data_IF_047916814070
#
_entry.id   IF_047916814070
#
_cell.length_a   1.000
_cell.length_b   1.000
_cell.length_c   1.000
_cell.angle_alpha   90.00
_cell.angle_beta   90.00
_cell.angle_gamma   90.00
#
_symmetry.space_group_name_H-M   'P 1'
#
loop_
_entity.id
_entity.type
_entity.pdbx_description
1 polymer ?
#
# COMPACT_ATOMS: atom_id res chain seq x y z
N UNK A 1 -29.45 6.15 13.49
CA UNK A 1 -28.93 6.46 11.78
C UNK A 1 -27.93 7.20 10.73
N UNK A 2 -27.14 6.52 10.93
CA UNK A 2 -25.94 7.47 10.29
C UNK A 2 -25.48 6.78 8.67
N UNK A 3 -25.83 7.29 7.96
CA UNK A 3 -25.35 6.96 6.25
C UNK A 3 -24.10 7.37 6.49
N UNK A 4 -23.04 6.35 6.23
CA UNK A 4 -21.99 7.09 5.71
C UNK A 4 -21.79 6.05 4.30
N UNK A 5 -21.91 7.25 2.93
CA UNK A 5 -21.72 6.69 2.03
C UNK A 5 -19.65 7.23 1.98
N UNK A 6 -19.33 5.85 2.12
CA UNK A 6 -18.30 5.42 1.60
C UNK A 6 -18.08 5.72 0.13
N UNK A 7 -17.58 6.26 -0.44
CA UNK A 7 -17.18 6.32 -2.17
C UNK A 7 -15.92 5.00 -2.30
N UNK A 8 -15.83 4.15 -2.85
CA UNK A 8 -14.66 3.51 -3.02
C UNK A 8 -13.15 4.64 -3.69
N UNK A 9 -12.31 4.93 -2.57
CA UNK A 9 -11.36 5.61 -2.94
C UNK A 9 -10.62 4.27 -2.52
N UNK A 10 -10.09 4.50 -3.87
CA UNK A 10 -8.56 2.90 -3.82
C UNK A 10 -7.61 3.91 -3.00
N UNK A 11 -7.90 3.37 -2.04
CA UNK A 11 -6.95 3.98 -0.75
C UNK A 11 -5.22 4.07 -1.09
N UNK A 12 -4.73 4.18 -2.14
CA UNK A 12 -3.32 4.53 -1.94
C UNK A 12 -2.36 4.62 -0.29
N UNK A 13 -1.58 3.78 0.12
CA UNK A 13 -0.93 3.38 1.42
C UNK A 13 -0.40 4.73 1.40
N UNK A 14 -0.57 5.85 2.43
CA UNK A 14 0.56 7.04 2.71
C UNK A 14 1.79 6.38 2.83
N UNK A 15 2.43 7.09 2.62
CA UNK A 15 3.74 7.03 2.53
C UNK A 15 4.73 8.59 3.27
N UNK A 16 5.83 7.95 3.78
CA UNK A 16 6.88 9.43 4.50
C UNK A 16 8.14 9.16 3.67
N UNK A 17 8.94 10.12 3.06
CA UNK A 17 10.66 9.47 2.52
C UNK A 17 11.24 10.99 2.96
N UNK A 18 12.41 10.23 3.45
CA UNK A 18 13.12 11.51 3.72
C UNK A 18 14.83 10.57 3.47
N UNK A 19 15.74 11.81 2.89
CA UNK A 19 16.92 11.61 2.67
C UNK A 19 17.76 11.78 3.89
N UNK A 20 18.91 11.20 3.79
CA UNK A 20 20.59 11.67 4.19
C UNK A 20 21.46 11.51 3.06
N UNK A 21 22.64 11.54 3.82
CA UNK A 21 23.87 11.91 2.64
C UNK A 21 24.22 10.50 2.40
N UNK A 22 23.23 9.06 3.18
CA UNK A 22 24.04 7.84 2.82
C UNK A 22 22.69 7.05 2.07
N UNK A 23 21.54 7.95 2.52
CA UNK A 23 20.61 6.47 1.63
C UNK A 23 19.22 7.58 1.46
N UNK A 24 17.91 6.80 0.87
CA UNK A 24 16.98 7.23 1.01
C UNK A 24 16.13 6.41 1.91
N UNK A 25 14.98 6.83 2.67
CA UNK A 25 14.30 6.00 3.07
C UNK A 25 12.71 6.17 2.75
N UNK A 26 11.75 5.18 2.47
CA UNK A 26 10.91 5.35 1.90
C UNK A 26 9.66 4.43 3.40
N UNK A 27 9.00 4.91 4.11
CA UNK A 27 8.08 4.09 5.14
C UNK A 27 6.45 4.20 4.09
N UNK A 28 6.18 2.95 4.32
CA UNK A 28 4.19 2.66 3.90
C UNK A 28 3.73 2.59 4.75
N UNK A 29 2.68 2.85 5.27
CA UNK A 29 1.23 2.34 6.09
C UNK A 29 0.13 1.54 4.80
N UNK A 30 0.48 0.28 5.12
CA UNK A 30 0.75 -1.24 5.05
C UNK A 30 -0.01 -1.93 6.27
N UNK A 31 -0.84 -1.75 7.15
CA UNK A 31 -1.59 -2.39 7.92
C UNK A 31 -1.82 -3.87 7.65
N UNK A 32 -1.49 -4.97 8.00
CA UNK A 32 -2.36 -6.39 8.00
C UNK A 32 -1.86 -7.13 6.54
N UNK A 33 -0.73 -6.35 6.30
CA UNK A 33 0.35 -6.90 4.85
C UNK A 33 1.49 -7.76 5.32
N UNK A 34 2.08 -9.00 5.26
CA UNK A 34 2.86 -9.63 5.20
C UNK A 34 3.80 -8.69 4.04
N UNK A 35 5.38 -8.93 4.66
CA UNK A 35 6.33 -8.50 3.16
C UNK A 35 6.45 -9.34 1.87
N UNK A 36 5.99 -11.03 1.97
CA UNK A 36 5.90 -11.25 0.96
C UNK A 36 3.90 -11.32 0.13
N UNK A 37 3.68 -10.06 0.84
CA UNK A 37 2.22 -9.96 -0.24
C UNK A 37 2.71 -8.06 -0.86
N UNK A 38 4.35 -7.65 -0.57
CA UNK A 38 4.47 -6.58 -1.47
C UNK A 38 5.45 -7.19 -2.11
N UNK A 39 5.13 -6.83 -3.98
CA UNK A 39 6.26 -6.57 -4.42
C UNK A 39 7.16 -5.25 -4.94
N UNK A 40 7.95 -5.00 -4.73
CA UNK A 40 9.39 -3.96 -5.06
C UNK A 40 9.93 -4.38 -6.17
N UNK A 41 10.38 -3.23 -7.29
CA UNK A 41 10.90 -3.74 -8.58
C UNK A 41 11.64 -1.74 -8.21
N UNK A 42 12.81 -2.01 -9.12
CA UNK A 42 13.07 -0.79 -9.63
C UNK A 42 14.05 -0.98 -11.15
N UNK A 43 13.41 -0.36 -11.96
CA UNK A 43 13.76 -0.37 -13.38
C UNK A 43 13.81 1.29 -13.64
N UNK A 44 14.66 1.49 -14.61
CA UNK A 44 15.00 3.09 -15.13
C UNK A 44 14.61 4.04 -14.67
N UNK A 45 15.36 3.73 -13.06
CA UNK A 45 15.23 5.03 -12.06
C UNK A 45 14.38 5.02 -11.39
N UNK A 46 13.49 3.90 -11.38
CA UNK A 46 11.50 4.03 -11.17
C UNK A 46 11.91 2.98 -9.75
N UNK A 47 11.58 3.23 -8.53
CA UNK A 47 11.20 2.31 -7.34
C UNK A 47 9.60 2.14 -7.77
N UNK A 48 9.15 1.05 -7.82
CA UNK A 48 7.64 0.51 -7.82
C UNK A 48 7.36 -0.41 -6.54
N UNK A 49 6.50 0.11 -5.63
CA UNK A 49 5.80 -0.69 -4.65
C UNK A 49 4.34 -1.04 -5.05
N UNK A 50 4.14 -2.63 -5.57
CA UNK A 50 3.12 -3.00 -5.32
C UNK A 50 2.39 -3.97 -4.48
N UNK A 51 0.35 -4.13 -4.63
CA UNK A 51 0.15 -5.44 -3.91
C UNK A 51 -0.78 -5.87 -4.82
N UNK A 52 -1.06 -7.05 -4.75
CA UNK A 52 -2.25 -7.56 -5.58
C UNK A 52 -2.92 -8.31 -3.87
N UNK A 53 -4.09 -7.59 -3.83
CA UNK A 53 -5.07 -8.29 -3.20
C UNK A 53 -6.03 -9.24 -3.71
N UNK A 54 -5.76 -10.67 -4.26
CA UNK A 54 -7.06 -11.36 -4.17
C UNK A 54 -8.02 -11.31 -3.50
N UNK A 55 -9.66 -11.43 -3.77
CA UNK A 55 -10.50 -11.40 -3.45
C UNK A 55 -10.85 -12.69 -2.99
N UNK A 56 -9.87 -12.83 -1.49
CA UNK A 56 -10.93 -14.58 -1.44
C UNK A 56 -12.44 -13.94 -0.77
N UNK A 57 -12.75 -14.47 -1.83
CA UNK A 57 -14.09 -14.84 -1.08
C UNK A 57 -14.39 -15.91 0.20
N UNK A 58 -14.08 -15.17 1.57
CA UNK A 58 -14.37 -16.02 2.52
C UNK A 58 -15.14 -14.46 3.15
N UNK A 59 -16.68 -14.90 2.79
CA UNK A 59 -17.98 -14.62 3.62
C UNK A 59 -17.78 -15.55 5.10
N UNK A 60 -16.67 -15.37 5.50
CA UNK A 60 -16.85 -16.22 6.34
C UNK A 60 -17.33 -15.66 7.65
N UNK A 61 -18.53 -15.75 8.37
CA UNK A 61 -19.58 -15.01 9.43
C UNK A 61 -18.69 -14.53 10.47
N UNK A 62 -17.43 -13.73 10.39
CA UNK A 62 -16.76 -13.19 11.71
C UNK A 62 -17.58 -12.26 12.65
N UNK A 63 -18.68 -11.68 13.15
CA UNK A 63 -19.21 -11.39 13.59
C UNK A 63 -19.03 -9.69 13.43
N UNK A 64 -18.30 -9.00 12.44
CA UNK A 64 -18.26 -7.92 12.46
C UNK A 64 -19.54 -6.82 12.45
N UNK A 65 -19.70 -6.29 13.35
CA UNK A 65 -20.95 -5.07 13.50
C UNK A 65 -20.79 -4.09 12.76
N UNK A 66 -19.43 -3.89 12.21
CA UNK A 66 -18.36 -2.51 10.95
C UNK A 66 -17.43 -2.94 10.74
N UNK A 67 -17.37 -3.04 9.37
CA UNK A 67 -16.41 -3.33 8.64
C UNK A 67 -15.70 -2.08 7.71
N UNK A 68 -14.50 -1.36 7.91
CA UNK A 68 -13.94 -0.34 7.27
C UNK A 68 -12.82 -0.32 6.36
N UNK A 69 -12.26 -1.24 6.73
CA UNK A 69 -10.84 -1.61 5.93
C UNK A 69 -10.96 -2.55 4.70
N UNK A 70 -10.49 -1.82 3.60
CA UNK A 70 -10.43 -2.55 2.34
C UNK A 70 -9.32 -2.54 1.78
N UNK A 71 -8.57 -4.00 1.69
CA UNK A 71 -7.03 -4.23 1.38
C UNK A 71 -6.96 -4.27 -0.12
N UNK A 72 -7.48 -3.07 -0.95
CA UNK A 72 -7.40 -2.85 -2.43
C UNK A 72 -6.13 -3.36 -2.91
N UNK A 73 -5.98 -3.85 -3.75
CA UNK A 73 -4.39 -3.82 -4.80
C UNK A 73 -4.43 -2.22 -4.73
N UNK A 74 -2.34 -2.11 -4.79
CA UNK A 74 -2.08 -0.75 -5.04
C UNK A 74 -0.55 -0.91 -5.69
N UNK A 75 -0.73 0.01 -6.37
CA UNK A 75 0.71 0.37 -7.15
C UNK A 75 1.03 1.27 -7.42
N UNK A 76 2.37 2.19 -6.30
CA UNK A 76 2.85 3.26 -6.69
C UNK A 76 4.48 3.08 -6.93
N UNK A 77 4.57 4.00 -7.24
CA UNK A 77 5.91 4.36 -7.85
C UNK A 77 6.90 5.74 -7.75
N UNK A 78 7.84 5.60 -7.26
CA UNK A 78 9.16 6.54 -7.03
C UNK A 78 9.78 6.62 -8.52
N UNK A 79 10.85 8.20 -8.55
CA UNK A 79 11.94 8.22 -9.02
C UNK A 79 12.73 8.00 -7.94
N UNK A 80 13.57 7.67 -8.31
CA UNK A 80 15.33 7.34 -7.38
C UNK A 80 15.85 8.85 -8.15
N UNK A 81 16.76 9.56 -7.06
CA UNK A 81 17.55 10.24 -7.68
C UNK A 81 18.86 9.79 -8.33
N UNK A 82 19.52 10.41 -8.99
CA UNK A 82 20.78 10.08 -9.45
C UNK A 82 21.94 9.15 -9.02
N UNK A 83 22.04 9.92 -7.83
CA UNK A 83 22.80 9.69 -6.92
C UNK A 83 22.78 8.23 -6.02
N UNK A 84 21.08 7.16 -6.03
CA UNK A 84 21.09 6.46 -5.21
C UNK A 84 21.84 4.94 -6.25
N UNK A 85 22.71 4.60 -5.62
CA UNK A 85 23.43 3.36 -5.90
C UNK A 85 22.85 2.32 -5.08
#
# INVERSE_FOLDING_TARGET
MFPTFSRPSTSLPAVNIREDDKAFYLDLAVPGMDKKDLRIEVKDDVLTISSEHKEEKQEEQDGYKRKEFSYNSFCRSFYLPEDVN
#
